data_IF_822934992467
#
_entry.id   IF_822934992467
#
_cell.length_a   1.000
_cell.length_b   1.000
_cell.length_c   1.000
_cell.angle_alpha   90.00
_cell.angle_beta   90.00
_cell.angle_gamma   90.00
#
_symmetry.space_group_name_H-M   'P 1'
#
loop_
_entity.id
_entity.type
_entity.pdbx_description
1 polymer ?
#
# COMPACT_ATOMS: atom_id res chain seq x y z
N UNK A 1 44.58 -8.27 -7.20
CA UNK A 1 42.91 -7.85 -7.58
C UNK A 1 42.84 -7.43 -5.96
N UNK A 2 42.32 -6.18 -6.07
CA UNK A 2 41.60 -6.22 -4.32
C UNK A 2 40.34 -6.34 -4.53
N UNK A 3 40.00 -7.14 -3.83
CA UNK A 3 38.40 -7.62 -3.76
C UNK A 3 37.77 -6.48 -3.14
N UNK A 4 36.25 -6.24 -4.18
CA UNK A 4 35.75 -5.52 -4.37
C UNK A 4 34.70 -5.44 -2.72
N UNK A 5 35.04 -4.97 -1.85
CA UNK A 5 33.64 -5.48 -0.65
C UNK A 5 32.46 -5.67 -0.86
N UNK A 6 31.85 -6.25 -0.64
CA UNK A 6 30.41 -6.53 -0.55
C UNK A 6 30.01 -6.38 0.07
N UNK A 7 28.52 -6.56 0.91
CA UNK A 7 27.21 -6.89 1.92
C UNK A 7 26.07 -6.90 1.02
N UNK A 8 25.89 -8.82 1.57
CA UNK A 8 24.62 -9.42 1.22
C UNK A 8 23.39 -8.81 2.04
N UNK A 9 22.20 -9.12 1.65
CA UNK A 9 21.28 -8.43 2.74
C UNK A 9 19.63 -9.60 2.23
N UNK A 10 18.71 -9.74 3.31
CA UNK A 10 18.50 -10.90 3.31
C UNK A 10 17.20 -10.70 2.87
N UNK A 11 15.93 -11.16 2.55
CA UNK A 11 14.67 -10.51 2.27
C UNK A 11 13.67 -11.78 2.51
N UNK A 12 12.72 -11.40 3.23
CA UNK A 12 11.85 -12.45 3.18
C UNK A 12 9.88 -11.97 3.26
N UNK A 13 9.36 -12.71 2.45
CA UNK A 13 7.96 -12.50 2.82
C UNK A 13 7.20 -13.18 4.52
N UNK A 14 5.93 -12.21 4.66
CA UNK A 14 5.36 -13.08 5.65
C UNK A 14 5.49 -14.55 5.50
N UNK A 15 5.08 -15.23 4.65
CA UNK A 15 4.95 -16.66 4.70
C UNK A 15 6.24 -17.24 4.23
N UNK A 16 7.27 -16.64 4.88
CA UNK A 16 8.64 -17.50 4.39
C UNK A 16 8.32 -18.54 2.80
N UNK A 17 7.67 -18.26 2.17
CA UNK A 17 7.67 -18.78 0.51
C UNK A 17 8.52 -18.37 -0.16
N UNK A 18 8.55 -16.87 0.24
CA UNK A 18 9.79 -16.00 -0.49
C UNK A 18 11.17 -16.25 0.20
N UNK A 19 12.06 -16.14 0.78
CA UNK A 19 13.30 -15.67 0.91
C UNK A 19 14.27 -15.68 -0.36
N UNK A 20 15.26 -14.96 -0.50
CA UNK A 20 16.48 -14.76 -0.77
C UNK A 20 17.10 -13.53 -0.54
N UNK A 21 18.52 -13.63 -1.37
CA UNK A 21 19.36 -12.58 -0.96
C UNK A 21 20.08 -11.58 -2.44
N UNK A 22 20.33 -10.58 -2.02
CA UNK A 22 21.11 -10.23 -2.92
C UNK A 22 22.30 -9.70 -2.32
N UNK A 23 23.34 -9.08 -3.15
CA UNK A 23 24.46 -9.06 -2.58
C UNK A 23 25.25 -7.77 -3.47
N UNK A 24 25.40 -6.51 -2.74
CA UNK A 24 25.77 -5.59 -3.36
C UNK A 24 26.94 -4.98 -3.00
N UNK A 25 27.56 -4.58 -3.92
CA UNK A 25 29.02 -3.62 -3.80
C UNK A 25 28.74 -2.62 -2.87
N UNK A 26 29.57 -2.57 -1.33
CA UNK A 26 29.34 -1.19 -0.63
C UNK A 26 29.35 -0.10 -1.19
N UNK A 27 30.31 0.32 -2.36
CA UNK A 27 30.33 1.41 -2.76
C UNK A 27 29.18 1.61 -3.24
N UNK A 28 27.90 0.95 -3.84
CA UNK A 28 26.84 1.20 -4.24
C UNK A 28 25.78 1.60 -3.30
N UNK A 29 25.83 1.68 -1.84
CA UNK A 29 25.30 2.01 -0.96
C UNK A 29 25.40 3.32 -0.33
N UNK A 30 24.26 4.05 0.20
CA UNK A 30 22.57 3.56 -0.05
C UNK A 30 22.32 3.28 -1.45
N UNK A 31 21.42 2.54 -1.49
CA UNK A 31 20.89 2.35 -2.69
C UNK A 31 19.38 3.64 -2.81
N UNK A 32 19.17 4.18 -3.88
CA UNK A 32 18.32 5.30 -3.80
C UNK A 32 17.22 4.62 -4.20
N UNK A 33 15.87 5.02 -3.57
CA UNK A 33 14.27 4.64 -3.21
C UNK A 33 13.79 6.06 -3.62
N UNK A 34 12.50 5.47 -4.55
CA UNK A 34 11.30 6.44 -4.71
C UNK A 34 10.35 5.64 -3.68
N UNK A 35 9.52 7.05 -3.85
CA UNK A 35 8.67 6.52 -3.36
C UNK A 35 7.13 7.23 -4.35
N UNK A 36 6.70 5.85 -4.91
CA UNK A 36 5.96 5.94 -6.10
C UNK A 36 4.25 6.12 -5.40
N UNK A 37 3.41 6.74 -6.03
CA UNK A 37 1.78 7.63 -5.77
C UNK A 37 1.09 7.24 -7.29
N UNK A 38 1.52 6.41 -8.32
CA UNK A 38 0.78 6.62 -9.27
C UNK A 38 -0.11 5.74 -8.70
N UNK A 39 -1.62 5.79 -9.44
CA UNK A 39 -2.86 5.20 -9.65
C UNK A 39 -2.32 3.67 -9.55
N UNK A 40 -1.88 3.38 -10.99
CA UNK A 40 -1.16 1.82 -11.40
C UNK A 40 -0.32 1.17 -9.93
N UNK A 41 0.20 1.89 -9.66
CA UNK A 41 1.39 1.55 -8.19
C UNK A 41 0.03 1.02 -6.80
N UNK A 42 -0.58 2.37 -6.72
CA UNK A 42 -1.59 2.08 -5.68
C UNK A 42 -2.50 0.90 -5.78
N UNK A 43 -3.04 1.12 -6.98
CA UNK A 43 -4.13 -0.10 -7.36
C UNK A 43 -3.70 -1.53 -7.70
N UNK A 44 -2.64 -1.66 -7.71
CA UNK A 44 -1.71 -3.19 -7.81
C UNK A 44 -1.23 -3.46 -6.81
N UNK A 45 -0.64 -2.68 -5.74
CA UNK A 45 -0.33 -3.18 -4.35
C UNK A 45 -1.55 -3.19 -3.68
N UNK A 46 -2.44 -2.46 -3.46
CA UNK A 46 -3.72 -2.32 -2.44
C UNK A 46 -3.10 -1.35 -1.58
N UNK A 47 -2.25 -0.56 -1.99
CA UNK A 47 -1.18 0.41 -0.86
C UNK A 47 -1.12 2.04 -1.11
N UNK A 48 -1.14 2.84 0.28
CA UNK A 48 -0.63 4.11 -0.37
C UNK A 48 -0.15 4.60 -1.36
N UNK A 49 1.41 4.19 -1.17
CA UNK A 49 2.56 4.27 -2.23
C UNK A 49 3.29 2.57 -2.26
N UNK A 50 3.75 2.97 -2.89
CA UNK A 50 5.07 1.89 -2.90
C UNK A 50 6.80 2.43 -2.77
N UNK A 51 7.62 1.72 -2.16
CA UNK A 51 8.66 2.18 -1.69
C UNK A 51 10.29 1.24 -2.23
N UNK A 52 10.43 1.51 -3.77
CA UNK A 52 11.38 0.79 -4.90
C UNK A 52 12.56 1.22 -4.62
N UNK A 53 13.83 0.53 -4.74
CA UNK A 53 14.99 0.68 -4.81
C UNK A 53 15.41 0.05 -6.15
N UNK A 54 15.99 0.85 -7.55
CA UNK A 54 16.54 -0.26 -8.46
C UNK A 54 18.17 -0.79 -7.74
N UNK A 55 18.11 -2.03 -8.70
CA UNK A 55 19.20 -2.78 -8.09
C UNK A 55 20.45 -2.56 -9.32
N UNK A 56 21.75 -2.77 -9.05
CA UNK A 56 22.62 -2.15 -9.95
C UNK A 56 22.31 -3.20 -11.17
N UNK A 57 22.73 -3.13 -12.31
CA UNK A 57 22.82 -3.97 -13.19
C UNK A 57 23.29 -5.59 -13.30
N UNK A 58 22.68 -5.86 -13.70
CA UNK A 58 23.23 -7.96 -13.19
C UNK A 58 23.34 -8.16 -11.69
N UNK A 59 22.84 -7.15 -10.91
CA UNK A 59 21.83 -8.34 -9.44
C UNK A 59 20.41 -8.71 -9.25
N UNK A 60 20.61 -9.34 -9.13
CA UNK A 60 19.30 -10.11 -9.17
C UNK A 60 18.96 -11.32 -7.82
N UNK A 61 17.84 -11.11 -7.31
CA UNK A 61 17.53 -12.05 -6.21
C UNK A 61 18.01 -13.84 -6.45
N UNK A 62 18.72 -14.07 -5.67
CA UNK A 62 19.35 -15.26 -5.48
C UNK A 62 18.58 -15.73 -3.95
N UNK A 63 18.01 -16.75 -4.99
CA UNK A 63 16.49 -16.98 -3.81
C UNK A 63 17.15 -18.56 -3.11
N UNK A 64 16.76 -18.26 -2.09
CA UNK A 64 16.91 -19.67 -0.80
C UNK A 64 16.08 -20.51 -1.30
N UNK A 65 16.66 -21.97 -0.86
CA UNK A 65 15.77 -23.08 -1.75
C UNK A 65 14.86 -23.50 -0.09
N UNK A 66 13.41 -23.45 -0.16
CA UNK A 66 12.86 -24.17 -1.10
C UNK A 66 12.02 -22.87 -2.23
N UNK A 67 12.36 -21.62 -2.20
CA UNK A 67 11.65 -20.67 -2.43
C UNK A 67 12.42 -20.32 -4.31
N UNK A 68 11.39 -19.38 -4.75
CA UNK A 68 11.68 -19.49 -6.61
C UNK A 68 11.09 -18.87 -7.30
N UNK A 69 11.33 -18.33 -8.07
CA UNK A 69 10.22 -17.39 -8.83
C UNK A 69 8.80 -18.22 -9.39
N UNK A 70 8.90 -19.24 -9.25
CA UNK A 70 7.99 -20.69 -9.54
C UNK A 70 7.00 -20.08 -7.95
N UNK A 71 7.37 -19.70 -6.80
CA UNK A 71 6.43 -18.87 -5.80
C UNK A 71 5.79 -17.98 -5.91
N UNK A 72 6.65 -16.84 -6.86
CA UNK A 72 5.54 -15.59 -7.30
C UNK A 72 4.64 -15.80 -8.19
N UNK A 73 3.57 -15.05 -8.66
CA UNK A 73 2.90 -14.54 -9.74
C UNK A 73 4.20 -12.94 -10.22
N UNK A 74 3.99 -12.96 -11.33
CA UNK A 74 3.95 -12.01 -11.91
C UNK A 74 3.10 -11.66 -12.74
N UNK A 75 2.62 -10.18 -13.12
CA UNK A 75 1.68 -9.46 -13.00
C UNK A 75 2.23 -8.06 -14.25
N UNK A 76 1.55 -8.17 -15.52
CA UNK A 76 1.86 -7.17 -16.58
C UNK A 76 0.45 -6.92 -17.05
N UNK A 77 0.08 -5.29 -17.06
CA UNK A 77 -0.78 -4.30 -17.74
C UNK A 77 -0.16 -4.18 -19.21
N UNK A 78 -0.97 -3.93 -19.91
CA UNK A 78 -0.99 -3.46 -21.19
C UNK A 78 0.36 -2.67 -21.62
N UNK A 79 0.44 -1.76 -20.88
CA UNK A 79 1.76 -0.26 -21.01
C UNK A 79 2.65 -0.68 -19.74
N UNK A 80 2.73 -1.99 -19.51
CA UNK A 80 3.75 -2.21 -18.43
C UNK A 80 5.19 -2.41 -18.95
N UNK A 81 6.38 -1.39 -18.12
CA UNK A 81 7.74 -1.05 -18.67
C UNK A 81 8.55 -2.67 -17.67
N UNK A 82 7.51 -2.88 -16.75
CA UNK A 82 8.25 -4.13 -16.03
C UNK A 82 7.43 -5.03 -15.16
N UNK A 83 7.62 -6.06 -15.08
CA UNK A 83 6.82 -7.49 -14.43
C UNK A 83 6.87 -7.19 -13.16
N UNK A 84 5.47 -7.21 -12.36
CA UNK A 84 5.36 -6.55 -11.17
C UNK A 84 5.56 -8.02 -10.19
N UNK A 85 6.91 -9.00 -9.46
CA UNK A 85 6.44 -9.86 -8.62
C UNK A 85 6.00 -9.72 -7.02
N UNK A 86 4.98 -10.87 -7.04
CA UNK A 86 4.22 -10.53 -5.63
C UNK A 86 4.02 -12.63 -5.16
N UNK A 87 4.33 -12.91 -4.00
CA UNK A 87 4.21 -13.81 -3.48
C UNK A 87 2.76 -14.93 -3.56
N UNK A 88 2.34 -15.81 -4.33
CA UNK A 88 1.37 -16.09 -4.93
C UNK A 88 0.70 -17.10 -3.58
N UNK A 89 1.45 -16.82 -2.32
CA UNK A 89 0.52 -17.47 -1.19
C UNK A 89 0.09 -16.38 -0.21
N UNK A 90 0.61 -15.31 -0.10
CA UNK A 90 0.10 -14.43 1.05
C UNK A 90 0.26 -12.86 0.37
N UNK A 91 0.53 -12.60 -0.84
CA UNK A 91 0.14 -11.89 -1.41
C UNK A 91 1.20 -10.59 -1.47
N UNK A 92 2.37 -10.99 -0.66
CA UNK A 92 3.71 -9.40 -0.42
C UNK A 92 4.04 -9.39 -1.93
N UNK A 93 4.11 -8.03 -2.40
CA UNK A 93 5.24 -7.85 -3.23
C UNK A 93 6.65 -7.60 -2.95
N UNK A 94 7.57 -8.38 -4.13
CA UNK A 94 9.30 -8.18 -4.08
C UNK A 94 9.59 -7.41 -4.79
N UNK A 95 8.86 -6.82 -5.91
CA UNK A 95 9.43 -5.88 -6.65
C UNK A 95 9.33 -6.04 -8.44
N UNK A 96 10.02 -5.68 -8.66
CA UNK A 96 9.25 -5.23 -10.28
C UNK A 96 10.77 -5.62 -11.38
N UNK A 97 10.34 -6.57 -12.38
CA UNK A 97 11.53 -7.20 -13.19
C UNK A 97 11.75 -5.87 -14.63
N UNK A 98 12.65 -5.25 -14.71
CA UNK A 98 12.32 -4.69 -16.45
C UNK A 98 12.07 -5.25 -17.07
N UNK A 99 11.34 -4.72 -18.37
CA UNK A 99 11.19 -5.98 -19.78
C UNK A 99 12.42 -5.31 -21.05
N UNK A 100 12.55 -3.94 -20.84
CA UNK A 100 13.48 -3.14 -21.51
C UNK A 100 14.90 -3.79 -21.46
N UNK A 101 15.52 -3.89 -19.95
CA UNK A 101 16.52 -3.91 -19.10
C UNK A 101 16.95 -5.21 -18.49
N UNK A 102 16.38 -5.81 -17.62
CA UNK A 102 15.99 -7.39 -17.33
C UNK A 102 16.73 -6.53 -15.68
N UNK A 103 16.80 -5.51 -15.58
CA UNK A 103 17.10 -5.53 -13.78
C UNK A 103 15.61 -5.21 -12.98
N UNK A 104 15.87 -5.49 -11.83
CA UNK A 104 15.13 -5.63 -10.56
C UNK A 104 15.18 -4.15 -9.90
N UNK A 105 14.24 -3.75 -10.28
CA UNK A 105 13.75 -2.66 -8.94
C UNK A 105 12.93 -3.00 -7.75
N UNK A 106 13.59 -3.91 -6.22
CA UNK A 106 13.17 -4.02 -5.24
C UNK A 106 12.24 -3.43 -4.46
N UNK A 107 11.40 -4.41 -3.55
CA UNK A 107 10.70 -3.18 -2.79
C UNK A 107 11.51 -3.51 -2.03
N UNK A 108 12.07 -2.02 -0.82
CA UNK A 108 13.01 -2.10 0.49
C UNK A 108 12.26 -2.97 1.23
N UNK A 109 11.27 -2.65 1.38
CA UNK A 109 10.25 -3.37 2.68
C UNK A 109 10.12 -4.33 2.98
N UNK A 110 11.02 -5.25 2.30
CA UNK A 110 11.04 -7.12 2.67
C UNK A 110 12.19 -7.32 2.85
N UNK A 111 13.33 -6.49 3.54
CA UNK A 111 14.47 -7.34 4.17
C UNK A 111 13.88 -7.34 5.34
N UNK A 112 15.71 -7.94 6.03
CA UNK A 112 15.36 -8.44 7.36
C UNK A 112 15.88 -7.76 8.55
N UNK A 113 16.73 -6.85 7.82
CA UNK A 113 17.73 -5.93 8.30
C UNK A 113 17.12 -4.21 8.72
N UNK A 114 17.58 -3.89 9.53
CA UNK A 114 16.53 -2.36 9.95
C UNK A 114 17.39 -1.55 8.87
N UNK A 115 16.50 -0.51 8.39
CA UNK A 115 17.27 0.72 7.57
C UNK A 115 18.20 1.28 8.13
N UNK A 116 19.97 1.39 8.52
CA UNK A 116 21.09 1.87 8.85
C UNK A 116 21.70 2.72 7.40
N UNK A 117 21.36 3.13 6.66
CA UNK A 117 22.05 3.50 5.41
C UNK A 117 22.10 2.34 4.48
N UNK A 118 20.81 1.63 4.29
CA UNK A 118 20.98 1.00 3.55
C UNK A 118 20.00 0.96 1.83
N UNK A 119 18.91 1.94 2.28
CA UNK A 119 17.84 2.82 1.31
C UNK A 119 17.74 3.97 1.99
N UNK A 120 17.97 4.98 0.62
CA UNK A 120 18.06 6.15 0.88
C UNK A 120 16.61 6.59 -0.02
N UNK A 121 15.42 6.60 0.86
CA UNK A 121 14.44 7.54 -0.24
C UNK A 121 14.48 9.19 -0.69
N UNK A 122 14.78 9.19 -1.68
CA UNK A 122 14.90 10.31 -2.64
C UNK A 122 13.98 11.06 -2.96
N UNK A 123 13.03 10.54 -3.45
CA UNK A 123 11.85 11.12 -4.26
C UNK A 123 10.60 10.81 -3.63
N UNK A 124 9.42 11.45 -3.87
CA UNK A 124 8.04 11.33 -4.37
C UNK A 124 7.76 11.38 -5.74
N UNK A 125 7.60 10.32 -6.37
CA UNK A 125 7.05 10.27 -7.58
C UNK A 125 5.85 10.16 -8.05
N UNK A 126 4.87 10.72 -9.36
CA UNK A 126 3.78 10.86 -9.65
C UNK A 126 2.80 11.17 -8.43
N UNK A 127 2.98 12.55 -7.67
CA UNK A 127 2.09 12.85 -7.08
C UNK A 127 1.23 12.95 -7.65
N UNK A 128 1.13 13.80 -8.91
CA UNK A 128 -0.32 14.28 -9.26
C UNK A 128 -1.19 13.35 -9.73
N UNK A 129 -0.84 11.93 -9.39
CA UNK A 129 -1.68 10.92 -9.95
C UNK A 129 -3.14 11.17 -8.69
N UNK A 130 -3.12 11.71 -7.44
CA UNK A 130 -4.10 12.12 -6.62
C UNK A 130 -4.08 13.49 -6.50
N UNK A 131 -5.76 13.69 -6.60
CA UNK A 131 -5.92 14.90 -6.71
C UNK A 131 -5.71 15.54 -5.16
N UNK A 132 -5.82 14.81 -4.13
CA UNK A 132 -5.22 15.27 -2.75
C UNK A 132 -3.84 14.76 -2.36
N UNK A 133 -2.96 14.64 -3.57
CA UNK A 133 -1.67 14.18 -2.95
C UNK A 133 -1.37 12.83 -2.32
N UNK A 134 -2.27 12.62 -1.86
CA UNK A 134 -1.86 11.06 -0.98
C UNK A 134 -0.99 10.99 0.25
N UNK A 135 -0.17 10.01 0.21
CA UNK A 135 0.97 10.28 1.62
C UNK A 135 2.08 10.97 1.20
N UNK A 136 1.88 11.41 -0.04
CA UNK A 136 3.49 12.68 -0.60
C UNK A 136 2.75 13.76 -0.22
N UNK A 137 1.31 14.44 0.22
CA UNK A 137 1.00 15.36 1.38
C UNK A 137 1.31 15.47 2.58
N UNK A 138 1.63 14.44 3.14
CA UNK A 138 1.44 14.39 4.75
C UNK A 138 2.92 14.34 4.87
N UNK A 139 4.06 14.18 4.44
CA UNK A 139 5.65 14.55 4.40
C UNK A 139 6.53 14.68 3.42
N UNK A 140 6.96 15.77 3.19
CA UNK A 140 8.22 16.52 2.64
C UNK A 140 9.41 16.44 2.93
N UNK A 141 9.77 15.55 3.98
CA UNK A 141 11.07 15.54 4.29
C UNK A 141 11.65 14.08 5.30
N UNK A 142 12.85 13.66 4.74
CA UNK A 142 13.18 12.61 5.95
C UNK A 142 14.14 12.81 6.73
N UNK A 143 14.93 13.05 7.82
CA UNK A 143 15.86 12.92 8.45
C UNK A 143 16.31 14.65 8.36
N UNK A 144 15.60 15.78 7.78
CA UNK A 144 16.01 17.05 7.43
C UNK A 144 16.20 17.31 5.97
N UNK A 145 16.25 16.07 4.75
CA UNK A 145 16.52 16.15 3.92
C UNK A 145 15.07 16.45 3.10
N UNK A 146 14.83 17.80 2.24
CA UNK A 146 13.88 17.87 1.27
C UNK A 146 13.78 16.79 0.26
N UNK A 147 12.55 15.79 0.05
CA UNK A 147 12.57 14.71 -0.93
C UNK A 147 12.17 15.98 -2.28
N UNK A 148 12.68 15.04 -3.36
CA UNK A 148 12.76 15.54 -4.80
C UNK A 148 10.84 15.31 -5.10
N UNK A 149 10.22 16.05 -6.15
CA UNK A 149 9.25 15.73 -6.63
C UNK A 149 9.78 15.31 -7.77
N UNK A 150 9.05 14.45 -8.47
CA UNK A 150 9.25 13.91 -9.83
C UNK A 150 8.02 13.66 -10.17
N UNK A 151 7.24 14.40 -11.59
CA UNK A 151 6.74 14.17 -12.14
C UNK A 151 6.63 14.33 -13.59
N UNK A 152 7.05 13.51 -14.38
CA UNK A 152 7.41 13.51 -15.64
C UNK A 152 6.26 13.93 -16.70
N UNK A 153 6.59 14.81 -17.71
CA UNK A 153 6.11 15.43 -18.70
C UNK A 153 5.37 14.06 -18.91
N UNK A 154 3.97 14.32 -19.51
CA UNK A 154 3.75 12.92 -20.18
C UNK A 154 4.26 12.47 -21.61
N UNK A 155 5.56 12.33 -21.69
CA UNK A 155 6.20 11.93 -23.27
C UNK A 155 6.94 11.23 -24.14
N UNK A 156 6.76 9.69 -23.26
CA UNK A 156 7.31 8.51 -23.45
C UNK A 156 6.37 7.16 -23.86
N UNK A 157 4.88 7.35 -23.19
CA UNK A 157 4.08 6.56 -23.08
C UNK A 157 2.86 6.66 -24.13
N UNK A 158 2.88 7.57 -25.04
CA UNK A 158 1.51 6.97 -25.51
C UNK A 158 0.13 6.77 -24.91
N UNK A 159 0.50 6.80 -23.85
CA UNK A 159 -0.70 7.17 -22.72
C UNK A 159 -1.04 8.21 -23.04
N UNK A 160 -2.30 8.96 -23.54
CA UNK A 160 -2.39 10.14 -23.22
C UNK A 160 -3.32 10.29 -21.65
N UNK A 161 -3.67 11.55 -21.24
CA UNK A 161 -4.42 11.80 -20.50
C UNK A 161 -5.76 11.18 -20.03
N UNK A 162 -6.15 10.49 -20.90
CA UNK A 162 -7.03 9.26 -21.37
C UNK A 162 -6.83 7.81 -20.87
N UNK A 163 -5.77 7.42 -20.70
CA UNK A 163 -5.52 6.19 -20.46
C UNK A 163 -5.31 6.10 -18.65
N UNK A 164 -5.10 7.23 -18.09
CA UNK A 164 -5.72 7.97 -17.02
C UNK A 164 -7.00 7.33 -16.36
N UNK A 165 -7.91 7.41 -17.21
CA UNK A 165 -9.15 7.70 -17.29
C UNK A 165 -10.15 5.98 -17.89
N UNK A 166 -9.91 5.38 -17.79
CA UNK A 166 -11.17 4.32 -17.44
C UNK A 166 -11.52 4.10 -15.80
N UNK A 167 -12.91 5.06 -16.47
CA UNK A 167 -13.74 5.69 -15.99
C UNK A 167 -12.87 6.57 -14.64
N UNK A 168 -12.74 7.94 -14.78
CA UNK A 168 -13.63 8.92 -14.48
C UNK A 168 -14.86 9.56 -15.23
N UNK A 169 -16.04 8.57 -14.29
CA UNK A 169 -16.97 9.35 -15.29
C UNK A 169 -16.80 11.11 -15.13
N UNK A 170 -16.22 11.82 -16.33
CA UNK A 170 -16.54 13.12 -16.08
C UNK A 170 -17.68 13.66 -15.97
N UNK A 171 -18.96 13.07 -14.92
CA UNK A 171 -19.50 14.58 -14.65
C UNK A 171 -19.49 14.83 -13.68
N UNK A 172 -18.77 16.30 -14.19
CA UNK A 172 -18.98 17.95 -13.74
C UNK A 172 -19.92 17.64 -12.52
N UNK A 173 -20.83 16.83 -11.99
CA UNK A 173 -21.79 16.79 -10.72
C UNK A 173 -20.89 16.68 -9.83
N UNK A 174 -21.08 17.53 -8.80
CA UNK A 174 -20.45 17.32 -6.92
C UNK A 174 -21.41 15.56 -6.94
N UNK A 175 -20.83 14.45 -7.20
CA UNK A 175 -21.51 13.73 -7.38
C UNK A 175 -21.42 12.39 -5.81
N UNK A 176 -22.51 13.00 -5.46
CA UNK A 176 -23.36 12.76 -3.86
C UNK A 176 -23.46 11.44 -4.24
N UNK A 177 -22.18 10.47 -4.54
CA UNK A 177 -22.47 9.32 -4.70
C UNK A 177 -22.37 8.31 -3.26
N UNK A 178 -23.69 7.96 -3.43
CA UNK A 178 -23.61 7.35 -1.82
C UNK A 178 -22.77 6.14 -1.55
N UNK A 179 -22.48 5.30 -2.70
CA UNK A 179 -21.18 4.80 -2.82
C UNK A 179 -19.90 5.27 -3.36
N UNK A 180 -19.14 4.14 -2.78
CA UNK A 180 -17.58 4.09 -3.07
C UNK A 180 -16.72 3.42 -3.88
N UNK A 181 -16.52 2.86 -5.38
CA UNK A 181 -15.93 2.18 -5.67
C UNK A 181 -14.42 1.55 -5.15
N UNK A 182 -14.60 0.40 -5.12
CA UNK A 182 -12.82 -0.15 -4.04
C UNK A 182 -12.48 -1.76 -5.63
N UNK A 183 -11.88 -1.01 -6.08
CA UNK A 183 -11.51 -2.10 -7.48
C UNK A 183 -9.84 -2.45 -7.51
N UNK A 184 -9.23 -3.39 -7.66
CA UNK A 184 -7.86 -3.42 -7.80
C UNK A 184 -7.56 -3.21 -9.46
N UNK A 185 -6.27 -3.45 -9.55
CA UNK A 185 -6.14 -2.54 -10.71
C UNK A 185 -6.04 -3.25 -12.10
N UNK A 186 -6.63 -4.64 -12.12
CA UNK A 186 -6.57 -5.81 -13.11
C UNK A 186 -8.42 -6.12 -13.15
N UNK A 187 -9.22 -4.85 -12.38
CA UNK A 187 -10.33 -5.50 -12.17
C UNK A 187 -10.86 -6.85 -11.78
N UNK A 188 -9.87 -7.34 -11.31
CA UNK A 188 -10.79 -9.44 -11.44
C UNK A 188 -11.01 -8.77 -9.80
N UNK A 189 -11.07 -7.57 -9.03
CA UNK A 189 -12.07 -7.66 -7.46
C UNK A 189 -12.25 -6.20 -7.29
N UNK A 190 -13.71 -6.11 -7.59
CA UNK A 190 -14.60 -4.55 -7.50
C UNK A 190 -15.93 -4.93 -6.83
N UNK A 191 -15.99 -3.99 -5.88
CA UNK A 191 -16.85 -4.09 -5.08
C UNK A 191 -17.14 -2.63 -4.55
N UNK A 192 -18.37 -2.38 -4.06
CA UNK A 192 -18.98 -1.16 -3.91
C UNK A 192 -18.98 -1.37 -2.01
N UNK A 193 -18.94 0.32 -1.73
CA UNK A 193 -18.64 0.69 -0.41
C UNK A 193 -19.71 1.38 0.09
N UNK A 194 -20.92 1.64 0.53
CA UNK A 194 -22.18 2.84 1.11
C UNK A 194 -21.31 3.35 2.32
N UNK A 195 -22.07 4.51 2.38
CA UNK A 195 -21.84 5.28 3.36
C UNK A 195 -22.48 4.90 4.99
N UNK A 196 -21.96 4.58 6.11
CA UNK A 196 -22.95 4.54 7.27
C UNK A 196 -24.82 4.86 6.94
N UNK A 197 -25.01 3.41 7.02
CA UNK A 197 -27.00 3.89 6.90
C UNK A 197 -27.09 4.18 8.36
N UNK A 198 -28.62 4.69 8.30
CA UNK A 198 -28.91 5.35 9.61
C UNK A 198 -29.48 3.96 10.56
N UNK A 199 -29.59 2.83 9.86
CA UNK A 199 -29.76 1.97 10.63
C UNK A 199 -28.46 1.45 11.55
N UNK A 200 -27.57 1.20 10.93
CA UNK A 200 -26.30 1.01 11.58
C UNK A 200 -26.24 2.07 12.56
N UNK A 201 -25.69 3.31 12.06
CA UNK A 201 -25.33 4.13 13.25
C UNK A 201 -26.67 4.12 14.24
N UNK A 202 -27.76 4.01 14.55
CA UNK A 202 -28.15 4.00 15.43
C UNK A 202 -28.83 2.31 16.10
N UNK A 203 -27.58 1.79 15.99
CA UNK A 203 -27.20 0.38 16.44
C UNK A 203 -26.10 0.22 17.13
N UNK A 204 -26.19 -0.75 18.12
CA UNK A 204 -24.89 -0.83 18.79
C UNK A 204 -23.72 -1.51 18.29
N UNK A 205 -24.24 -2.06 17.33
CA UNK A 205 -22.95 -2.39 15.67
C UNK A 205 -22.07 -1.08 15.66
N UNK A 206 -22.90 0.03 15.36
CA UNK A 206 -21.61 1.18 14.98
C UNK A 206 -20.28 1.61 16.17
N UNK A 207 -21.19 1.10 17.72
CA UNK A 207 -20.38 1.63 18.66
C UNK A 207 -18.65 1.21 18.85
N UNK A 208 -18.33 2.41 18.53
CA UNK A 208 -16.34 2.71 18.39
C UNK A 208 -15.90 2.63 16.86
N UNK A 209 -17.23 2.61 15.60
CA UNK A 209 -16.70 2.29 14.64
C UNK A 209 -16.97 3.82 13.86
N UNK A 210 -17.65 4.81 14.39
CA UNK A 210 -18.04 6.15 13.86
C UNK A 210 -17.61 6.99 14.78
N UNK A 211 -16.99 8.32 14.23
CA UNK A 211 -16.34 8.96 15.11
C UNK A 211 -17.70 10.45 14.76
N UNK A 212 -17.95 10.86 16.17
CA UNK A 212 -18.39 11.74 16.67
C UNK A 212 -18.69 12.96 15.91
N UNK A 213 -17.99 13.54 15.31
CA UNK A 213 -17.50 14.63 14.98
C UNK A 213 -18.62 14.68 13.43
N UNK A 214 -18.09 13.09 12.54
CA UNK A 214 -18.82 12.75 11.58
C UNK A 214 -19.60 11.42 11.66
N UNK A 215 -20.71 11.42 11.99
CA UNK A 215 -21.18 9.67 11.90
C UNK A 215 -21.26 8.92 10.02
N UNK A 216 -21.22 10.10 9.22
CA UNK A 216 -21.22 9.63 7.82
C UNK A 216 -20.25 9.19 6.77
N UNK A 217 -19.08 8.72 7.63
CA UNK A 217 -17.81 8.48 7.41
C UNK A 217 -17.00 7.15 7.95
N UNK A 218 -16.26 6.46 7.42
CA UNK A 218 -15.21 5.69 8.06
C UNK A 218 -14.09 5.68 8.48
N UNK A 219 -14.02 4.74 9.75
CA UNK A 219 -12.59 5.16 10.60
C UNK A 219 -11.52 4.70 9.69
N UNK A 220 -10.56 5.82 8.99
CA UNK A 220 -9.63 4.78 8.79
C UNK A 220 -7.97 5.24 9.61
N UNK A 221 -6.96 4.78 8.99
CA UNK A 221 -5.51 4.71 9.59
C UNK A 221 -4.76 4.14 8.72
N UNK A 222 -2.95 4.62 9.41
CA UNK A 222 -1.84 4.58 9.04
C UNK A 222 -1.21 3.27 9.55
N UNK A 223 -0.87 2.05 9.08
CA UNK A 223 0.01 0.73 10.16
C UNK A 223 1.21 0.51 9.96
N UNK A 224 2.01 0.48 10.13
CA UNK A 224 3.41 0.39 10.47
C UNK A 224 4.34 -0.93 10.89
N UNK A 225 2.84 -1.82 11.25
CA UNK A 225 3.34 -3.11 11.53
C UNK A 225 4.20 -4.04 10.77
N UNK A 226 4.98 -5.20 11.27
CA UNK A 226 5.85 -5.88 10.21
C UNK A 226 4.73 -6.96 9.60
N UNK A 227 3.72 -7.18 10.19
CA UNK A 227 2.68 -8.25 9.49
C UNK A 227 2.26 -7.58 8.23
N UNK A 228 2.05 -6.37 8.15
CA UNK A 228 1.48 -5.26 6.74
C UNK A 228 2.43 -5.23 6.06
N UNK A 229 3.60 -4.91 6.56
CA UNK A 229 5.15 -4.50 5.83
C UNK A 229 5.09 -6.07 5.07
N UNK A 230 5.58 -7.13 5.35
CA UNK A 230 5.94 -8.49 5.16
C UNK A 230 4.58 -8.92 4.30
N UNK A 231 3.21 -8.84 4.17
CA UNK A 231 2.45 -8.74 3.57
C UNK A 231 1.90 -7.92 1.99
N UNK A 232 2.36 -6.91 2.31
CA UNK A 232 1.83 -6.22 1.11
C UNK A 232 3.62 -5.98 0.61
N UNK A 233 4.38 -5.54 0.92
CA UNK A 233 5.93 -5.43 0.56
C UNK A 233 5.90 -3.59 0.37
N UNK A 234 5.06 -3.26 1.57
CA UNK A 234 5.82 -1.70 1.23
C UNK A 234 5.88 -1.25 2.86
N UNK A 235 6.31 -0.14 3.04
CA UNK A 235 6.52 0.36 4.42
C UNK A 235 5.67 0.79 5.27
N UNK A 236 4.32 1.45 4.77
CA UNK A 236 3.01 2.16 5.13
C UNK A 236 2.14 0.87 4.69
N UNK A 237 1.25 0.81 5.50
CA UNK A 237 -0.27 0.12 5.16
C UNK A 237 -1.47 1.35 5.61
N UNK A 238 -2.30 1.33 4.75
CA UNK A 238 -3.19 1.88 4.86
C UNK A 238 -5.07 1.84 5.04
N UNK A 239 -5.65 1.27 6.21
CA UNK A 239 -6.93 0.86 6.28
C UNK A 239 -7.79 1.76 6.25
N UNK A 240 -9.38 1.42 5.96
CA UNK A 240 -10.58 2.21 6.38
C UNK A 240 -11.54 0.95 7.10
N UNK A 241 -12.22 1.07 8.01
CA UNK A 241 -12.98 0.28 8.73
C UNK A 241 -14.15 0.09 8.37
N UNK A 242 -14.95 -0.78 7.66
CA UNK A 242 -16.09 -1.04 7.35
C UNK A 242 -17.10 -2.00 7.54
N UNK A 243 -18.20 -1.43 8.18
CA UNK A 243 -18.83 -3.17 8.41
C UNK A 243 -19.43 -3.85 7.05
N UNK A 244 -19.22 -5.30 7.04
CA UNK A 244 -19.72 -6.09 6.18
C UNK A 244 -20.92 -6.12 5.27
N UNK A 245 -21.88 -5.72 5.99
CA UNK A 245 -23.21 -5.44 5.73
C UNK A 245 -23.22 -3.78 4.97
N UNK A 246 -22.06 -3.02 4.50
CA UNK A 246 -22.21 -1.81 3.74
C UNK A 246 -20.82 -2.12 2.61
N UNK A 247 -20.67 -3.88 2.40
CA UNK A 247 -20.15 -3.88 1.15
C UNK A 247 -21.01 -4.93 0.51
N UNK A 248 -20.79 -4.30 -1.12
CA UNK A 248 -21.79 -4.88 -2.37
C UNK A 248 -21.09 -5.56 -3.03
N UNK A 249 -20.76 -6.65 -3.77
CA UNK A 249 -21.80 -7.64 -3.01
C UNK A 249 -21.11 -7.99 -1.93
N UNK A 250 -22.44 -8.63 -1.29
CA UNK A 250 -22.10 -9.65 -0.04
C UNK A 250 -20.74 -10.35 0.14
N UNK A 251 -19.67 -10.46 1.02
CA UNK A 251 -18.83 -10.87 1.13
C UNK A 251 -18.87 -12.15 1.96
N UNK A 252 -18.38 -13.11 1.48
CA UNK A 252 -18.25 -14.36 1.86
C UNK A 252 -17.84 -14.68 3.44
N UNK A 253 -17.83 -15.39 4.41
CA UNK A 253 -16.49 -15.69 5.10
C UNK A 253 -15.03 -15.91 5.57
N UNK A 254 -14.99 -15.90 4.39
CA UNK A 254 -13.49 -16.05 3.55
C UNK A 254 -12.97 -14.99 3.10
N UNK A 255 -13.97 -14.09 2.77
CA UNK A 255 -14.24 -12.44 2.13
C UNK A 255 -13.31 -12.83 0.50
N UNK A 256 -13.54 -13.77 0.19
CA UNK A 256 -13.02 -14.30 -1.12
C UNK A 256 -14.02 -13.80 -2.33
N UNK A 257 -14.11 -12.89 -3.26
CA UNK A 257 -14.60 -11.76 -4.35
C UNK A 257 -13.80 -12.21 -5.27
N UNK A 258 -13.90 -12.46 -6.47
CA UNK A 258 -13.33 -12.39 -8.01
C UNK A 258 -12.55 -13.22 -7.73
N UNK A 259 -11.01 -12.45 -8.68
CA UNK A 259 -9.97 -13.14 -8.36
C UNK A 259 -9.16 -12.96 -7.08
N UNK A 260 -9.78 -12.64 -6.02
CA UNK A 260 -9.13 -12.97 -5.00
C UNK A 260 -8.85 -14.26 -3.94
N UNK A 261 -7.17 -14.26 -3.67
CA UNK A 261 -6.93 -15.39 -2.45
C UNK A 261 -7.46 -15.03 -1.28
N UNK A 262 -7.47 -15.79 -0.14
CA UNK A 262 -7.35 -15.85 1.15
C UNK A 262 -5.94 -16.20 1.72
N UNK A 263 -5.54 -15.96 2.53
CA UNK A 263 -4.86 -16.09 3.27
C UNK A 263 -4.92 -15.75 5.04
N UNK A 264 -4.37 -16.93 5.82
CA UNK A 264 -4.30 -16.29 7.46
C UNK A 264 -2.57 -16.10 7.76
N UNK A 265 -2.55 -15.15 8.19
CA UNK A 265 -1.44 -14.69 8.27
C UNK A 265 -0.82 -15.33 9.97
N UNK A 266 -2.26 -15.23 10.60
CA UNK A 266 -1.80 -16.22 12.09
C UNK A 266 -3.32 -16.15 12.30
N UNK A 267 -3.63 -17.25 13.81
CA UNK A 267 -4.78 -17.44 14.23
C UNK A 267 -5.37 -16.29 14.71
N UNK A 268 -7.05 -16.95 13.76
CA UNK A 268 -7.99 -15.54 13.61
C UNK A 268 -7.89 -14.70 13.36
N UNK A 269 -6.80 -14.43 12.33
CA UNK A 269 -6.12 -13.51 11.41
C UNK A 269 -6.38 -13.73 9.83
N UNK A 270 -7.49 -13.01 9.27
CA UNK A 270 -7.47 -13.11 8.16
C UNK A 270 -7.27 -11.76 6.88
N UNK A 271 -6.56 -12.30 6.15
CA UNK A 271 -6.14 -11.37 4.79
C UNK A 271 -6.22 -11.89 3.30
N UNK A 272 -7.21 -10.82 2.37
CA UNK A 272 -6.90 -11.33 1.61
C UNK A 272 -6.44 -10.26 0.37
N UNK A 273 -5.83 -11.15 -0.93
CA UNK A 273 -5.63 -10.21 -2.04
C UNK A 273 -5.99 -10.64 -3.44
N UNK A 274 -5.76 -9.54 -4.20
CA UNK A 274 -6.30 -10.22 -5.89
C UNK A 274 -5.00 -11.20 -6.38
N UNK A 275 -5.47 -12.55 -6.67
CA UNK A 275 -4.41 -13.59 -7.14
C UNK A 275 -3.86 -13.00 -8.88
N UNK A 276 -4.32 -12.12 -9.58
CA UNK A 276 -3.88 -11.56 -11.01
C UNK A 276 -2.86 -10.63 -10.61
N UNK A 277 -3.38 -9.58 -10.04
CA UNK A 277 -2.37 -8.60 -9.54
C UNK A 277 -1.35 -8.21 -8.44
N UNK A 278 -1.86 -8.87 -7.45
CA UNK A 278 -1.22 -9.03 -6.18
C UNK A 278 -1.60 -7.94 -5.16
N UNK A 279 -2.90 -6.82 -5.37
CA UNK A 279 -3.35 -6.33 -5.01
C UNK A 279 -4.07 -6.60 -3.44
N UNK A 280 -3.60 -5.61 -1.99
CA UNK A 280 -4.06 -6.05 -1.07
C UNK A 280 -5.48 -5.74 -1.04
N UNK A 281 -6.36 -6.81 -0.06
CA UNK A 281 -7.58 -6.10 -0.53
C UNK A 281 -8.33 -6.11 1.05
N UNK A 282 -8.80 -6.92 1.76
CA UNK A 282 -9.00 -7.16 3.10
C UNK A 282 -8.38 -7.37 4.21
N UNK A 283 -8.47 -7.33 5.32
CA UNK A 283 -7.90 -7.55 6.91
C UNK A 283 -9.03 -7.86 7.57
N UNK A 284 -9.26 -8.94 8.22
CA UNK A 284 -10.59 -9.14 9.21
C UNK A 284 -9.36 -9.79 10.27
N UNK A 285 -10.29 -9.85 11.85
CA UNK A 285 -10.17 -10.37 12.69
C UNK A 285 -11.03 -11.06 13.33
N UNK A 286 -10.89 -12.42 13.92
CA UNK A 286 -12.17 -13.04 15.07
C UNK A 286 -12.36 -12.22 16.21
N UNK A 287 -11.66 -11.46 16.21
CA UNK A 287 -12.22 -10.26 17.62
C UNK A 287 -13.44 -9.16 17.27
N UNK A 288 -13.27 -8.88 15.90
CA UNK A 288 -14.57 -8.33 15.67
C UNK A 288 -14.55 -8.65 13.95
N UNK A 289 -15.80 -9.65 13.95
CA UNK A 289 -16.26 -10.62 12.80
C UNK A 289 -16.70 -9.50 12.06
N UNK A 290 -17.63 -8.83 12.45
CA UNK A 290 -18.63 -7.75 11.68
C UNK A 290 -17.91 -6.76 11.12
N UNK A 291 -16.63 -6.36 11.32
CA UNK A 291 -15.60 -4.94 10.55
C UNK A 291 -14.74 -5.21 9.97
N UNK A 292 -14.51 -5.27 9.00
CA UNK A 292 -13.53 -5.51 7.99
C UNK A 292 -12.54 -4.28 7.40
N UNK A 293 -11.40 -4.55 7.87
CA UNK A 293 -10.32 -3.67 6.71
C UNK A 293 -10.13 -3.38 5.39
N UNK A 294 -10.24 -2.62 4.64
CA UNK A 294 -10.29 -2.02 3.34
C UNK A 294 -9.25 -1.36 2.95
N UNK A 295 -8.20 -1.72 2.14
CA UNK A 295 -7.22 -1.61 1.86
C UNK A 295 -7.41 -0.34 1.26
N UNK A 296 -7.29 0.91 1.38
CA UNK A 296 -7.65 1.95 0.79
C UNK A 296 -6.82 2.30 -0.68
N UNK A 297 -5.31 1.94 -1.13
CA UNK A 297 -4.69 1.47 -2.30
C UNK A 297 -5.78 1.12 -2.86
N UNK A 298 -6.48 0.69 -3.21
CA UNK A 298 -8.24 -0.19 -4.23
C UNK A 298 -8.85 1.02 -4.36
N UNK A 299 -9.13 1.91 -3.60
CA UNK A 299 -10.00 2.53 -3.37
C UNK A 299 -10.37 3.79 -4.69
N UNK A 300 -11.35 4.06 -5.21
CA UNK A 300 -11.87 5.00 -6.27
C UNK A 300 -12.26 6.19 -6.18
N UNK A 301 -12.28 6.91 -4.78
CA UNK A 301 -12.27 8.10 -4.48
C UNK A 301 -11.82 9.65 -5.27
N UNK A 302 -12.60 9.89 -5.93
CA UNK A 302 -12.53 10.61 -7.19
C UNK A 302 -11.96 12.06 -6.43
N UNK A 303 -11.57 12.51 -5.26
CA UNK A 303 -10.96 13.76 -4.15
C UNK A 303 -9.50 12.87 -4.02
N UNK A 304 -8.98 11.79 -4.24
CA UNK A 304 -7.81 11.36 -3.82
C UNK A 304 -7.59 10.26 -3.03
N UNK A 305 -6.64 9.73 -2.70
CA UNK A 305 -5.98 8.40 -1.84
C UNK A 305 -6.77 8.63 -0.86
N UNK A 306 -6.84 9.77 0.00
CA UNK A 306 -6.69 9.67 1.54
C UNK A 306 -8.30 9.47 1.47
N UNK A 307 -9.16 9.78 0.55
CA UNK A 307 -10.63 9.78 0.31
C UNK A 307 -11.60 10.46 1.78
N UNK A 308 -11.03 11.32 1.71
CA UNK A 308 -11.43 13.00 2.82
C UNK A 308 -12.59 13.00 3.08
N UNK A 309 -13.71 12.35 2.09
CA UNK A 309 -15.11 12.46 2.11
C UNK A 309 -15.82 10.86 2.25
N UNK A 310 -14.64 10.38 2.43
CA UNK A 310 -15.70 8.55 3.15
C UNK A 310 -14.57 8.82 4.20
N UNK A 311 -13.76 9.22 4.66
CA UNK A 311 -12.59 8.47 5.58
C UNK A 311 -12.44 9.76 6.78
N UNK A 312 -12.29 9.44 8.18
CA UNK A 312 -11.94 9.68 9.08
C UNK A 312 -10.91 9.50 9.49
N UNK A 313 -9.64 9.95 9.43
CA UNK A 313 -8.21 9.70 9.59
C UNK A 313 -7.65 9.92 10.91
N UNK A 314 -7.45 8.86 11.96
CA UNK A 314 -6.19 8.45 13.26
C UNK A 314 -4.70 9.33 12.56
N UNK A 315 -5.11 10.75 12.95
CA UNK A 315 -3.88 11.93 12.98
C UNK A 315 -2.70 12.23 13.97
N UNK A 316 -3.27 11.76 15.17
CA UNK A 316 -1.63 11.98 16.09
C UNK A 316 -1.52 10.23 16.79
N UNK A 317 -1.76 9.25 16.24
CA UNK A 317 -1.41 8.02 16.47
C UNK A 317 -1.34 7.25 14.76
N UNK A 318 -0.10 6.46 15.04
CA UNK A 318 0.25 5.65 14.03
C UNK A 318 0.24 4.40 14.66
N UNK A 319 -0.41 3.20 13.74
CA UNK A 319 -0.28 2.06 14.44
C UNK A 319 0.76 0.80 14.47
N UNK A 320 0.91 0.17 15.46
CA UNK A 320 2.51 -0.42 15.45
C UNK A 320 3.48 0.85 15.24
N UNK A 321 3.49 1.54 15.82
CA UNK A 321 4.80 2.63 14.80
C UNK A 321 6.14 2.28 15.82
N UNK A 322 6.26 1.36 16.90
CA UNK A 322 7.67 0.88 17.35
C UNK A 322 7.58 -0.25 16.40
N UNK A 323 7.65 -0.48 15.80
CA UNK A 323 7.92 -2.06 14.50
C UNK A 323 8.43 -0.65 13.04
N UNK A 324 7.48 0.10 12.09
CA UNK A 324 8.04 0.79 11.99
C UNK A 324 9.51 1.87 12.35
N UNK A 325 9.55 2.49 13.38
CA UNK A 325 10.76 3.18 13.87
C UNK A 325 11.73 2.13 13.96
N UNK A 326 11.42 0.73 14.64
CA UNK A 326 12.79 -0.28 14.47
C UNK A 326 13.59 -1.05 13.13
N UNK A 327 12.27 -0.74 11.84
CA UNK A 327 13.06 -1.10 10.93
C UNK A 327 13.42 -0.21 9.75
N UNK A 328 12.39 1.32 9.74
CA UNK A 328 13.38 2.68 8.92
C UNK A 328 12.85 4.07 10.23
N UNK A 329 13.84 3.81 11.04
CA UNK A 329 13.44 5.07 11.51
C UNK A 329 13.35 6.40 11.32
N UNK A 330 14.14 7.19 9.91
CA UNK A 330 14.25 7.99 9.16
C UNK A 330 12.51 8.16 8.90
N UNK A 331 12.20 7.34 8.02
CA UNK A 331 10.74 7.16 7.25
C UNK A 331 9.84 7.51 8.37
N UNK A 332 9.91 6.14 9.80
CA UNK A 332 8.71 6.41 10.34
C UNK A 332 8.87 7.57 10.88
N UNK A 333 9.76 8.27 11.50
CA UNK A 333 9.46 9.81 12.13
C UNK A 333 8.88 10.89 11.11
N UNK A 334 9.61 11.07 10.40
CA UNK A 334 8.64 11.80 9.02
C UNK A 334 7.30 11.57 8.64
N UNK A 335 6.61 10.12 8.90
CA UNK A 335 5.20 9.93 8.32
C UNK A 335 4.41 10.43 9.50
N UNK A 336 5.35 10.17 10.90
CA UNK A 336 4.28 10.03 12.55
C UNK A 336 4.29 11.76 12.02
N UNK A 337 5.42 12.60 12.54
CA UNK A 337 5.13 13.79 12.40
C UNK A 337 4.31 14.61 11.14
N UNK A 338 4.54 13.65 9.88
CA UNK A 338 3.80 14.55 8.78
C UNK A 338 1.90 14.01 9.09
N UNK A 339 1.65 12.75 9.62
CA UNK A 339 0.45 12.75 9.85
C UNK A 339 -0.57 13.34 10.63
N UNK A 340 0.10 13.63 12.02
CA UNK A 340 0.03 14.23 13.37
C UNK A 340 -0.72 16.03 12.53
N UNK A 341 0.53 17.23 11.95
CA UNK A 341 0.71 17.93 11.09
C UNK A 341 -0.55 17.92 10.04
N UNK A 342 -0.43 17.20 9.20
CA UNK A 342 -1.84 16.57 7.51
C UNK A 342 -2.73 16.96 8.98
N UNK A 343 -3.11 15.70 9.68
CA UNK A 343 -4.29 15.64 10.06
C UNK A 343 -4.97 16.91 10.93
N UNK A 344 -4.00 17.71 12.02
CA UNK A 344 -4.07 18.47 12.17
C UNK A 344 -4.83 19.68 12.08
N UNK A 345 -3.89 20.10 10.38
CA UNK A 345 -4.63 21.25 9.40
C UNK A 345 -5.89 21.05 8.98
N UNK A 346 -6.34 19.78 9.06
CA UNK A 346 -7.44 19.25 8.50
C UNK A 346 -8.73 19.03 9.29
N UNK A 347 -8.63 18.97 10.69
CA UNK A 347 -9.64 18.92 11.71
C UNK A 347 -9.88 17.26 11.89
N UNK A 348 -9.02 16.04 11.72
CA UNK A 348 -8.54 14.84 11.70
C UNK A 348 -8.57 14.51 13.45
N UNK A 349 -9.12 13.44 13.84
CA UNK A 349 -8.85 13.19 15.31
C UNK A 349 -7.75 13.26 15.86
N UNK A 350 -6.91 13.13 16.71
CA UNK A 350 -5.77 12.94 17.23
C UNK A 350 -5.73 11.47 17.33
N UNK A 351 -7.07 10.84 18.04
CA UNK A 351 -6.51 9.36 18.39
C UNK A 351 -8.50 9.06 18.41
N UNK A 352 -8.51 7.44 18.34
CA UNK A 352 -10.05 7.35 18.55
C UNK A 352 -9.20 5.39 19.11
N UNK A 353 -10.08 4.70 19.52
CA UNK A 353 -10.11 3.19 20.25
C UNK A 353 -10.89 2.67 19.03
N UNK A 354 -10.36 1.75 18.35
CA UNK A 354 -11.12 1.00 17.53
C UNK A 354 -11.47 -0.55 18.67
N UNK A 355 -12.59 -0.81 18.19
CA UNK A 355 -12.60 -2.05 19.46
C UNK A 355 -12.08 -3.29 19.34
#
# INVERSE_FOLDING_TARGET
MTSLSTKTLTAKCHCNNIQFTITLPTTSLPLKTHICHCNICRHVHGTPCIFHAPLPAGITPQFISPSSMNNLTGYNHASALGTRHFCNTCGCHVGDLGLDDGNWTISTAIFTEPNTGLWEMRSHCFTDSSADGGLSAIFSHIDGRRLEIFNPEDTSSGLTKKDVGREIRTDEAESTSEELLAECHCGGVSFTISRPREEFIASSASEGWLHSSDTSKWLALLDLCDDCRLTTGTNVMAWMYVALDHISPHLSADLVIGSSKSYRSSKGRLRTFCGTCGATLFYISDTRPSVVDVAVGILRAPEGTMAEKWAIWRAGRIVAANSGLKYDPAFSKALIEGMARWGGERGMPEDFVVP
#
